data_IF_267558113702
#
_entry.id   IF_267558113702
#
_cell.length_a   1.000
_cell.length_b   1.000
_cell.length_c   1.000
_cell.angle_alpha   90.00
_cell.angle_beta   90.00
_cell.angle_gamma   90.00
#
_symmetry.space_group_name_H-M   'P 1'
#
loop_
_entity.id
_entity.type
_entity.pdbx_description
1 polymer ?
#
# COMPACT_ATOMS: atom_id res chain seq x y z
N UNK A 1 14.10 -12.19 -26.04
CA UNK A 1 14.07 -11.79 -24.25
C UNK A 1 12.64 -11.48 -23.89
N UNK A 2 12.08 -12.08 -23.13
CA UNK A 2 10.66 -11.61 -22.57
C UNK A 2 10.79 -10.12 -22.08
N UNK A 3 9.99 -9.75 -22.33
CA UNK A 3 10.00 -8.35 -21.77
C UNK A 3 9.65 -8.49 -19.92
N UNK A 4 10.19 -7.56 -19.13
CA UNK A 4 10.23 -7.52 -17.82
C UNK A 4 8.61 -7.15 -17.74
N UNK A 5 8.46 -7.45 -16.66
CA UNK A 5 6.33 -6.88 -16.03
C UNK A 5 6.94 -5.18 -15.58
N UNK A 6 5.24 -4.87 -15.77
CA UNK A 6 5.14 -3.83 -15.53
C UNK A 6 4.15 -3.89 -14.03
N UNK A 7 4.97 -3.99 -12.64
CA UNK A 7 4.07 -3.93 -11.47
C UNK A 7 3.63 -3.08 -11.10
N UNK A 8 2.15 -2.31 -10.79
CA UNK A 8 1.92 -1.85 -9.75
C UNK A 8 1.70 -2.34 -8.25
N UNK A 9 1.83 -1.74 -7.20
CA UNK A 9 1.75 -1.98 -6.04
C UNK A 9 0.55 -1.23 -5.29
N UNK A 10 -0.36 -1.87 -4.62
CA UNK A 10 -1.29 -0.81 -4.26
C UNK A 10 -1.77 -0.76 -2.90
N UNK A 11 -1.91 0.05 -1.77
CA UNK A 11 -2.02 -0.14 -0.53
C UNK A 11 -1.16 1.03 0.95
N UNK A 12 -0.05 0.44 1.11
CA UNK A 12 -0.08 1.36 2.78
C UNK A 12 1.09 1.30 3.19
N UNK A 13 1.82 2.06 3.91
CA UNK A 13 3.30 1.87 4.59
C UNK A 13 3.97 0.41 4.46
N UNK A 14 4.24 -0.20 6.00
CA UNK A 14 5.61 -1.17 5.61
C UNK A 14 5.05 -2.26 4.46
N UNK A 15 3.78 -2.46 4.30
CA UNK A 15 3.12 -3.89 3.75
C UNK A 15 3.66 -3.91 2.24
N UNK A 16 3.15 -2.47 1.46
CA UNK A 16 3.55 -1.83 0.40
C UNK A 16 5.14 -1.97 0.06
N UNK A 17 5.79 -1.50 0.96
CA UNK A 17 6.82 -1.14 1.04
C UNK A 17 7.72 -2.98 0.48
N UNK A 18 7.10 -3.46 1.14
CA UNK A 18 7.70 -4.91 1.31
C UNK A 18 7.75 -5.58 -0.23
N UNK A 19 6.39 -5.12 -0.90
CA UNK A 19 5.98 -5.33 -2.33
C UNK A 19 6.85 -4.92 -2.94
N UNK A 20 7.11 -3.80 -2.86
CA UNK A 20 8.05 -3.11 -3.97
C UNK A 20 9.60 -3.61 -3.67
N UNK A 21 10.11 -3.92 -2.39
CA UNK A 21 11.46 -4.26 -2.91
C UNK A 21 11.16 -5.86 -3.32
N UNK A 22 10.04 -6.75 -3.24
CA UNK A 22 10.19 -7.43 -4.01
C UNK A 22 10.18 -7.97 -5.52
N UNK A 23 8.88 -6.53 -5.87
CA UNK A 23 9.18 -6.25 -7.68
C UNK A 23 10.37 -5.61 -8.02
N UNK A 24 10.99 -4.92 -7.22
CA UNK A 24 12.63 -4.66 -7.78
C UNK A 24 13.63 -5.61 -7.93
N UNK A 25 13.41 -7.06 -7.86
CA UNK A 25 14.18 -8.14 -7.79
C UNK A 25 13.99 -8.99 -9.33
N UNK A 26 12.37 -8.25 -10.01
CA UNK A 26 12.09 -8.92 -11.20
C UNK A 26 11.26 -8.19 -12.18
N UNK A 27 10.65 -7.09 -11.83
CA UNK A 27 9.66 -6.17 -11.83
C UNK A 27 11.19 -5.38 -13.31
N UNK A 28 10.62 -4.49 -14.69
CA UNK A 28 11.16 -4.34 -15.90
C UNK A 28 10.13 -2.55 -15.19
N UNK A 29 9.19 -2.11 -14.78
CA UNK A 29 9.03 -0.75 -14.34
C UNK A 29 7.88 -1.05 -12.85
N UNK A 30 8.10 -0.49 -12.36
CA UNK A 30 7.41 -0.53 -11.21
C UNK A 30 6.95 1.29 -10.74
N UNK A 31 5.18 0.88 -10.39
CA UNK A 31 5.19 2.31 -9.72
C UNK A 31 3.67 1.50 -8.25
N UNK A 32 4.10 2.72 -7.67
CA UNK A 32 3.31 2.13 -6.03
C UNK A 32 2.65 3.31 -6.36
N UNK A 33 0.79 2.54 -5.68
CA UNK A 33 -0.39 3.69 -5.53
C UNK A 33 -0.69 3.63 -3.88
N UNK A 34 -0.30 4.91 -3.54
CA UNK A 34 -0.24 4.70 -2.28
C UNK A 34 -1.54 5.19 -1.24
N UNK A 35 -2.09 5.10 -0.38
CA UNK A 35 -3.61 5.52 0.51
C UNK A 35 -2.54 6.89 1.05
N UNK A 36 -3.45 7.71 1.52
CA UNK A 36 -2.66 9.21 1.69
C UNK A 36 -3.65 9.64 3.29
N UNK A 37 -4.71 8.80 3.20
CA UNK A 37 -5.82 8.83 4.65
C UNK A 37 -5.10 8.76 6.19
N UNK A 38 -4.05 8.49 6.24
CA UNK A 38 -3.29 8.50 7.38
C UNK A 38 -3.62 9.95 8.26
N UNK A 39 -3.96 9.50 9.57
CA UNK A 39 -4.65 10.95 10.53
C UNK A 39 -3.37 10.84 11.61
N UNK A 40 -2.87 9.33 11.76
CA UNK A 40 -1.75 9.51 13.11
C UNK A 40 -0.57 9.74 13.34
N UNK A 41 0.48 9.95 14.45
CA UNK A 41 1.48 10.33 14.26
C UNK A 41 2.08 11.49 13.29
N UNK A 42 3.46 11.64 13.10
CA UNK A 42 4.14 12.84 12.12
C UNK A 42 3.29 13.30 10.75
N UNK A 43 2.26 12.22 10.40
CA UNK A 43 1.69 12.29 9.07
C UNK A 43 0.61 13.42 9.57
N UNK A 44 -0.35 13.09 10.73
CA UNK A 44 -1.54 13.58 10.98
C UNK A 44 -0.96 15.15 11.17
N UNK A 45 -0.30 14.97 12.26
CA UNK A 45 0.51 16.39 12.54
C UNK A 45 0.91 17.53 11.90
N UNK A 46 1.46 16.91 10.53
CA UNK A 46 1.82 17.86 9.47
C UNK A 46 0.47 18.13 8.66
N UNK A 47 -0.01 17.24 8.19
CA UNK A 47 -1.35 17.63 7.47
C UNK A 47 -2.28 18.67 8.37
N UNK A 48 -2.00 18.26 9.76
CA UNK A 48 -3.21 19.36 10.28
C UNK A 48 -2.23 21.01 10.16
N UNK A 49 -1.16 21.27 10.37
CA UNK A 49 -0.60 22.33 10.08
C UNK A 49 -0.20 22.77 8.84
N UNK A 50 -0.42 22.03 8.03
CA UNK A 50 0.11 22.46 6.75
C UNK A 50 -0.56 22.49 5.43
N UNK A 51 -1.85 21.40 5.81
CA UNK A 51 -3.17 21.46 4.49
C UNK A 51 -2.45 20.61 3.79
N UNK A 52 -1.70 19.72 3.99
CA UNK A 52 -1.13 18.72 3.30
C UNK A 52 -1.62 16.82 3.19
N UNK A 53 -1.69 16.44 2.27
CA UNK A 53 -1.92 14.54 2.40
C UNK A 53 -0.37 14.23 3.93
N UNK A 54 -1.15 13.16 3.89
CA UNK A 54 -0.70 12.26 4.91
C UNK A 54 0.72 11.30 3.95
N UNK A 55 2.11 11.91 4.69
CA UNK A 55 3.47 11.90 3.80
C UNK A 55 4.05 10.53 4.26
N UNK A 56 3.56 9.51 5.59
CA UNK A 56 4.23 8.66 6.06
C UNK A 56 4.54 7.47 5.28
N UNK A 57 3.18 7.07 4.28
CA UNK A 57 3.37 5.96 3.51
C UNK A 57 4.14 5.92 2.27
N UNK A 58 4.11 7.43 1.86
CA UNK A 58 4.67 7.81 0.48
C UNK A 58 6.14 7.69 1.30
N UNK A 59 6.55 8.22 1.95
CA UNK A 59 7.62 7.96 2.83
C UNK A 59 8.64 6.83 2.40
N UNK A 60 7.59 5.64 2.84
CA UNK A 60 8.02 4.61 3.07
C UNK A 60 8.20 3.74 2.00
N UNK A 61 7.28 4.12 0.66
CA UNK A 61 7.48 3.26 -0.56
C UNK A 61 8.20 3.95 -1.25
N UNK A 62 8.68 5.14 -1.47
CA UNK A 62 9.99 6.19 -1.88
C UNK A 62 11.32 5.40 -1.43
N UNK A 63 11.47 5.39 0.04
CA UNK A 63 12.66 4.51 0.52
C UNK A 63 12.66 3.02 0.42
N UNK A 64 11.47 2.18 0.27
CA UNK A 64 11.60 1.00 -0.25
C UNK A 64 12.04 0.77 -2.18
N UNK A 65 11.92 1.91 -2.73
CA UNK A 65 12.37 2.15 -4.03
C UNK A 65 13.46 2.46 -4.29
N UNK A 66 14.73 3.15 -2.81
CA UNK A 66 15.50 3.66 -2.82
C UNK A 66 16.80 2.75 -3.13
N UNK A 67 17.99 3.29 -3.42
CA UNK A 67 19.26 2.14 -3.26
C UNK A 67 19.58 1.70 -1.78
N UNK A 68 19.93 0.93 -1.17
CA UNK A 68 19.66 0.28 0.28
C UNK A 68 21.13 0.96 1.06
N UNK A 69 21.90 1.31 0.09
CA UNK A 69 23.06 2.14 0.33
C UNK A 69 23.17 3.51 0.76
N UNK A 70 22.00 3.89 0.27
CA UNK A 70 21.98 5.35 -0.23
C UNK A 70 22.05 5.79 1.48
N UNK A 71 22.64 6.78 1.76
CA UNK A 71 22.71 8.00 2.76
C UNK A 71 21.25 8.33 3.34
N UNK A 72 20.88 9.23 1.93
CA UNK A 72 19.45 9.87 2.03
C UNK A 72 18.44 9.01 2.22
N UNK A 73 18.10 7.50 1.96
CA UNK A 73 17.21 6.76 1.82
C UNK A 73 17.42 6.44 3.58
N UNK A 74 18.35 6.23 4.26
CA UNK A 74 18.61 5.74 5.78
C UNK A 74 18.26 7.37 6.51
N UNK A 75 18.25 8.62 6.04
CA UNK A 75 18.42 9.99 6.45
C UNK A 75 16.61 10.24 6.62
N UNK A 76 15.87 9.73 5.59
CA UNK A 76 14.45 9.41 5.43
C UNK A 76 13.75 8.75 6.49
N UNK A 77 14.11 7.52 7.06
CA UNK A 77 13.68 7.09 7.93
C UNK A 77 14.06 7.39 9.08
N UNK A 78 15.05 8.36 9.48
CA UNK A 78 15.57 9.12 10.99
C UNK A 78 14.28 9.63 11.39
N UNK A 79 13.80 9.49 13.07
CA UNK A 79 13.17 10.02 13.67
C UNK A 79 13.45 10.94 14.68
N UNK A 80 12.74 12.35 14.77
CA UNK A 80 13.27 13.03 15.52
C UNK A 80 13.19 12.20 17.21
N UNK A 81 13.71 12.55 18.32
CA UNK A 81 13.04 11.57 19.62
C UNK A 81 13.52 12.59 20.41
N UNK A 82 13.53 13.82 20.62
CA UNK A 82 13.48 15.29 21.49
C UNK A 82 13.18 16.61 20.63
N UNK A 83 12.94 18.05 20.95
CA UNK A 83 12.34 19.35 20.76
C UNK A 83 11.45 19.27 20.41
N UNK A 84 11.11 20.29 19.63
CA UNK A 84 9.97 20.58 19.24
C UNK A 84 9.49 19.63 18.06
N UNK A 85 10.68 19.02 17.36
CA UNK A 85 10.40 18.03 16.08
C UNK A 85 10.32 16.58 16.33
N UNK A 86 9.86 16.83 17.90
CA UNK A 86 10.23 14.56 18.46
C UNK A 86 9.03 14.15 17.65
N UNK A 87 9.11 13.17 17.56
CA UNK A 87 8.32 12.47 16.57
C UNK A 87 7.76 12.15 15.44
N UNK A 88 8.37 13.60 14.82
CA UNK A 88 8.75 13.80 13.06
C UNK A 88 9.86 12.88 12.51
N UNK A 89 9.14 12.32 11.40
CA UNK A 89 10.69 11.24 10.41
C UNK A 89 11.17 12.49 9.55
N UNK A 90 12.12 12.85 9.61
CA UNK A 90 13.27 13.75 8.64
C UNK A 90 12.40 13.69 7.43
N UNK A 91 12.49 12.56 6.59
CA UNK A 91 11.89 12.49 5.55
C UNK A 91 10.13 12.95 5.36
N UNK A 92 9.67 12.90 6.50
CA UNK A 92 7.85 13.56 6.18
C UNK A 92 8.02 15.32 5.78
N UNK A 93 9.14 15.80 6.16
CA UNK A 93 10.17 17.12 6.26
C UNK A 93 10.28 17.45 4.94
N UNK A 94 11.13 16.53 4.55
CA UNK A 94 11.77 16.72 3.25
C UNK A 94 10.60 16.64 2.00
N UNK A 95 9.83 15.60 2.52
CA UNK A 95 8.25 15.98 1.25
C UNK A 95 7.74 16.78 1.57
N UNK A 96 7.25 17.74 2.53
CA UNK A 96 6.64 18.29 2.66
C UNK A 96 7.23 20.01 2.17
N UNK A 97 8.98 19.93 2.43
CA UNK A 97 9.38 20.86 2.02
C UNK A 97 9.26 21.11 0.34
N UNK A 98 9.68 19.85 0.29
CA UNK A 98 9.32 19.70 -1.67
C UNK A 98 8.25 19.80 -2.23
N UNK A 99 7.08 19.42 -1.94
CA UNK A 99 6.00 19.55 -1.81
C UNK A 99 5.34 21.33 -1.85
N UNK A 100 5.46 21.72 -0.85
CA UNK A 100 5.04 23.22 -0.43
C UNK A 100 6.15 24.32 -1.51
N UNK A 101 7.12 23.84 -1.75
CA UNK A 101 8.11 25.21 -2.98
C UNK A 101 7.76 24.91 -4.81
N UNK A 102 7.18 22.84 -4.65
CA UNK A 102 6.75 23.11 -6.02
C UNK A 102 5.24 23.31 -6.53
N UNK A 103 4.73 23.69 -5.10
CA UNK A 103 2.96 23.78 -5.18
C UNK A 103 2.39 22.69 -5.84
N UNK A 104 2.94 21.42 -5.93
CA UNK A 104 2.28 20.23 -6.75
C UNK A 104 3.01 18.77 -5.63
N UNK A 105 1.50 18.34 -4.96
CA UNK A 105 2.03 17.04 -4.44
C UNK A 105 2.52 15.66 -5.16
N UNK A 106 2.11 15.58 -6.72
CA UNK A 106 3.08 14.57 -7.51
C UNK A 106 4.86 15.15 -8.31
N UNK A 107 4.30 16.19 -7.94
CA UNK A 107 6.02 16.81 -8.42
C UNK A 107 6.95 16.62 -7.50
N UNK A 108 6.30 16.79 -5.89
CA UNK A 108 7.09 16.92 -5.04
C UNK A 108 7.68 15.85 -4.56
N UNK A 109 6.89 14.42 -4.62
CA UNK A 109 6.95 13.14 -4.86
C UNK A 109 8.08 12.47 -6.07
N UNK A 110 7.89 12.81 -6.87
CA UNK A 110 8.75 12.78 -7.86
C UNK A 110 10.14 13.03 -7.80
N UNK A 111 10.06 14.35 -7.38
CA UNK A 111 11.47 14.59 -7.16
C UNK A 111 12.57 14.28 -5.72
N UNK A 112 11.80 14.09 -4.92
CA UNK A 112 12.22 12.77 -3.80
C UNK A 112 12.67 11.65 -4.26
N UNK A 113 11.60 10.74 -5.58
CA UNK A 113 12.19 9.71 -6.04
C UNK A 113 13.25 10.11 -6.50
N UNK A 114 13.21 11.27 -7.55
CA UNK A 114 14.83 11.40 -8.26
C UNK A 114 15.92 11.43 -7.57
N UNK A 115 15.58 12.33 -6.18
CA UNK A 115 16.62 12.21 -5.40
C UNK A 115 17.57 11.22 -4.54
N UNK A 116 16.21 10.49 -4.21
CA UNK A 116 16.25 8.96 -3.86
C UNK A 116 17.49 7.71 -5.36
N UNK A 117 17.25 8.00 -5.97
CA UNK A 117 17.66 7.36 -7.47
C UNK A 117 16.58 6.00 -7.24
N UNK A 118 15.19 6.33 -7.20
CA UNK A 118 14.34 5.31 -6.86
C UNK A 118 13.99 4.63 -7.99
N UNK A 119 14.26 2.90 -8.28
CA UNK A 119 13.65 2.30 -9.07
C UNK A 119 12.52 1.99 -9.28
N UNK A 120 11.50 3.48 -9.02
CA UNK A 120 10.40 2.73 -9.66
C UNK A 120 9.37 4.91 -9.20
N UNK A 121 8.07 4.79 -9.60
CA UNK A 121 7.15 5.73 -9.05
C UNK A 121 6.71 5.42 -8.10
N UNK A 122 6.13 6.75 -7.21
CA UNK A 122 4.95 6.53 -6.39
C UNK A 122 3.96 7.83 -6.44
N UNK A 123 3.16 7.49 -6.23
CA UNK A 123 1.76 7.81 -6.61
C UNK A 123 0.99 7.84 -5.92
N UNK A 124 -0.13 9.20 -5.18
CA UNK A 124 -0.70 9.14 -4.28
C UNK A 124 -2.13 8.53 -4.97
N UNK A 125 -2.95 7.67 -4.18
CA UNK A 125 -3.76 7.18 -4.44
C UNK A 125 -5.04 8.26 -5.00
N UNK A 126 -4.89 9.66 -4.33
CA UNK A 126 -5.68 10.47 -4.52
C UNK A 126 -5.11 12.07 -4.28
N UNK A 127 -5.53 13.07 -4.91
CA UNK A 127 -4.85 14.38 -4.57
C UNK A 127 -5.77 14.96 -3.87
N UNK A 128 -6.98 15.06 -3.39
CA UNK A 128 -7.68 15.69 -2.40
C UNK A 128 -7.26 14.92 -1.13
N UNK A 129 -7.60 16.34 -0.25
CA UNK A 129 -7.60 15.67 1.27
C UNK A 129 -8.73 14.67 1.52
N UNK A 130 -8.49 13.50 2.22
CA UNK A 130 -9.34 12.52 2.06
C UNK A 130 -9.16 12.34 3.71
N UNK A 131 -10.24 11.54 4.11
CA UNK A 131 -10.12 10.43 5.50
C UNK A 131 -11.19 9.16 5.29
N UNK A 132 -10.91 8.67 6.40
CA UNK A 132 -11.31 7.52 6.14
C UNK A 132 -12.90 7.38 6.77
N UNK A 133 -14.00 6.57 6.43
CA UNK A 133 -14.98 6.50 7.32
C UNK A 133 -15.29 5.11 7.57
N UNK A 134 -15.43 4.28 8.26
CA UNK A 134 -16.13 2.67 8.41
C UNK A 134 -17.23 2.59 9.46
N UNK A 135 -18.75 1.89 9.22
CA UNK A 135 -19.20 1.39 9.53
C UNK A 135 -18.72 -0.02 10.97
N UNK A 136 -18.84 0.20 11.80
CA UNK A 136 -18.52 0.02 13.36
C UNK A 136 -19.79 -1.01 13.95
N UNK A 137 -19.47 -1.65 14.84
CA UNK A 137 -20.68 -2.09 15.67
C UNK A 137 -21.15 -1.29 16.75
N UNK A 138 -20.74 0.27 16.94
CA UNK A 138 -21.41 1.10 17.68
C UNK A 138 -21.30 2.26 17.27
N UNK A 139 -21.78 2.45 15.40
CA UNK A 139 -22.01 3.18 14.73
C UNK A 139 -21.23 3.74 13.36
N UNK A 140 -20.89 4.91 13.20
CA UNK A 140 -20.32 4.77 12.09
C UNK A 140 -18.41 6.08 12.73
N UNK A 141 -17.68 5.46 12.66
CA UNK A 141 -16.30 5.76 13.00
C UNK A 141 -15.40 6.67 11.91
N UNK A 142 -14.79 8.23 11.77
CA UNK A 142 -14.28 8.97 10.81
C UNK A 142 -12.72 8.69 11.92
N UNK A 143 -11.62 8.91 10.53
CA UNK A 143 -10.64 8.54 10.62
C UNK A 143 -9.38 7.17 10.61
N UNK A 144 -8.81 7.47 10.42
CA UNK A 144 -7.32 5.60 9.88
C UNK A 144 -7.15 5.36 11.50
N UNK A 145 -6.92 6.05 12.66
CA UNK A 145 -6.30 5.88 13.85
C UNK A 145 -7.99 4.86 14.46
N UNK A 146 -8.23 5.62 14.28
CA UNK A 146 -10.05 5.25 14.96
C UNK A 146 -10.50 3.54 14.48
N UNK A 147 -10.72 3.52 13.11
CA UNK A 147 -11.07 2.45 12.32
C UNK A 147 -9.91 1.42 13.09
N UNK A 148 -8.58 1.68 12.62
CA UNK A 148 -7.48 0.49 13.08
C UNK A 148 -7.51 0.25 14.43
N UNK A 149 -8.16 0.62 15.66
CA UNK A 149 -8.84 0.41 16.40
C UNK A 149 -10.09 -0.32 16.86
N UNK A 150 -10.92 -0.47 15.60
CA UNK A 150 -11.64 -0.70 16.30
C UNK A 150 -11.85 -2.47 16.06
N UNK A 151 -13.47 -3.66 16.86
CA UNK A 151 -12.57 -4.69 16.64
C UNK A 151 -13.48 -5.43 15.28
N UNK A 152 -15.03 -4.66 15.08
CA UNK A 152 -15.39 -4.81 13.72
C UNK A 152 -15.65 -3.93 13.33
N UNK A 153 -15.58 -4.31 11.47
CA UNK A 153 -14.94 -3.08 11.25
C UNK A 153 -16.32 -3.83 9.36
N UNK A 154 -17.08 -2.92 9.22
CA UNK A 154 -18.14 -3.55 7.92
C UNK A 154 -17.79 -2.75 7.26
N UNK A 155 -18.50 -1.99 5.92
CA UNK A 155 -18.01 -1.13 5.25
C UNK A 155 -17.20 0.39 5.49
N UNK A 156 -15.57 0.06 4.87
CA UNK A 156 -14.99 1.11 4.70
C UNK A 156 -15.15 2.43 3.41
N UNK A 157 -14.87 3.41 3.45
CA UNK A 157 -15.11 4.80 2.85
C UNK A 157 -14.49 5.63 2.26
N UNK A 158 -13.73 5.92 1.10
CA UNK A 158 -13.20 7.66 1.30
C UNK A 158 -13.82 8.35 1.19
N UNK A 159 -13.28 9.58 2.25
CA UNK A 159 -14.83 11.34 2.19
C UNK A 159 -13.58 12.52 1.70
N UNK A 160 -13.99 12.90 0.72
CA UNK A 160 -15.34 13.26 0.30
C UNK A 160 -14.95 11.63 -0.80
N UNK A 161 -16.53 11.38 -1.18
CA UNK A 161 -16.86 9.80 -1.52
C UNK A 161 -16.77 9.95 -3.45
N UNK A 162 -16.14 10.96 -3.76
CA UNK A 162 -15.60 11.34 -5.39
C UNK A 162 -14.26 12.04 -5.45
N UNK A 163 -14.01 11.47 -4.56
CA UNK A 163 -12.10 11.77 -4.40
C UNK A 163 -11.12 11.34 -5.61
N UNK A 164 -10.81 12.61 -6.19
CA UNK A 164 -10.22 12.13 -7.73
C UNK A 164 -8.72 11.62 -7.57
N UNK A 165 -8.36 10.58 -8.21
CA UNK A 165 -7.12 9.98 -8.46
C UNK A 165 -6.21 10.75 -9.69
N UNK A 166 -4.85 10.55 -9.67
CA UNK A 166 -4.04 11.00 -10.12
C UNK A 166 -4.06 10.20 -12.18
N UNK A 167 -4.30 10.90 -12.64
CA UNK A 167 -4.63 10.46 -14.25
C UNK A 167 -3.48 9.11 -14.43
N UNK A 168 -2.03 9.71 -13.95
CA UNK A 168 -0.96 8.62 -14.19
C UNK A 168 -0.80 7.33 -13.11
N UNK A 169 -1.97 7.86 -12.33
CA UNK A 169 -1.89 6.58 -11.45
C UNK A 169 -3.24 5.23 -12.27
N UNK A 170 -4.05 5.83 -12.82
CA UNK A 170 -5.42 5.29 -13.43
C UNK A 170 -4.21 4.70 -14.84
N UNK A 171 -3.58 5.29 -15.57
CA UNK A 171 -2.93 4.56 -16.35
C UNK A 171 -1.74 3.28 -15.78
N UNK A 172 -0.91 3.38 -14.89
CA UNK A 172 -0.08 2.74 -14.27
C UNK A 172 -0.81 1.38 -14.24
N UNK A 173 -2.09 1.42 -13.62
CA UNK A 173 -2.61 -0.11 -13.53
C UNK A 173 -3.24 -0.53 -14.98
N UNK A 174 -4.20 0.57 -15.89
CA UNK A 174 -4.21 0.14 -16.84
C UNK A 174 -3.23 -0.74 -17.66
N UNK A 175 -1.94 0.24 -17.45
CA UNK A 175 -0.73 -0.72 -18.46
C UNK A 175 -0.22 -1.65 -17.77
N UNK A 176 -0.33 -1.79 -16.44
CA UNK A 176 0.31 -2.83 -15.64
C UNK A 176 0.27 -4.59 -16.22
N UNK A 177 0.87 -5.00 -16.26
CA UNK A 177 1.29 -6.54 -16.25
C UNK A 177 0.56 -7.52 -15.21
N UNK A 178 0.99 -6.75 -13.55
CA UNK A 178 0.18 -6.90 -12.72
C UNK A 178 0.30 -6.67 -11.81
N UNK A 179 -0.79 -6.31 -11.07
CA UNK A 179 -1.44 -5.33 -9.72
C UNK A 179 -1.03 -6.04 -8.43
N UNK A 180 0.13 -6.03 -7.40
CA UNK A 180 -0.24 -6.58 -6.46
C UNK A 180 -1.05 -5.13 -5.36
N UNK A 181 -2.08 -6.27 -4.51
CA UNK A 181 -2.26 -5.69 -3.38
C UNK A 181 -2.26 -5.99 -2.48
N UNK A 182 -2.04 -5.06 -1.31
CA UNK A 182 -1.28 -5.47 0.05
C UNK A 182 0.59 -6.01 -0.29
N UNK A 183 0.86 -6.63 1.04
CA UNK A 183 -0.14 -6.52 2.22
C UNK A 183 0.15 -5.71 2.91
N UNK A 184 -0.63 -5.77 4.00
CA UNK A 184 -0.84 -3.88 4.77
C UNK A 184 -1.98 -4.69 5.82
N UNK A 185 -2.25 -3.37 6.48
CA UNK A 185 -3.65 -2.94 6.96
C UNK A 185 -5.00 -2.98 6.52
N UNK A 186 -5.81 -4.38 6.58
CA UNK A 186 -6.86 -4.46 5.68
C UNK A 186 -7.27 -3.31 5.00
N UNK A 187 -8.17 -2.72 5.90
CA UNK A 187 -9.18 -1.48 6.05
C UNK A 187 -8.60 -0.53 6.03
N UNK A 188 -7.34 -0.30 6.68
CA UNK A 188 -6.97 1.20 7.02
C UNK A 188 -6.27 1.48 5.99
N UNK A 189 -5.50 0.55 5.18
CA UNK A 189 -4.21 0.78 4.08
C UNK A 189 -4.72 -0.02 2.79
N UNK A 190 -5.18 -1.55 2.55
CA UNK A 190 -5.19 -1.67 1.45
C UNK A 190 -6.79 -1.39 0.79
N UNK A 191 -7.67 -1.41 1.38
CA UNK A 191 -8.98 -1.51 1.04
C UNK A 191 -9.14 0.42 1.10
N UNK A 192 -8.70 1.31 1.88
CA UNK A 192 -8.33 2.78 1.45
C UNK A 192 -7.60 2.93 0.48
N UNK A 193 -6.90 2.40 0.06
CA UNK A 193 -6.24 2.75 -1.13
C UNK A 193 -6.93 1.94 -2.30
N UNK A 194 -7.13 1.24 -2.77
CA UNK A 194 -8.35 0.47 -3.78
C UNK A 194 -9.37 0.63 -3.61
N UNK A 195 -10.28 2.07 -2.84
CA UNK A 195 -11.33 2.40 -2.76
C UNK A 195 -11.55 3.61 -3.58
N UNK A 196 -10.80 4.37 -3.51
CA UNK A 196 -10.66 5.72 -3.95
C UNK A 196 -11.63 5.55 -5.82
N UNK A 197 -12.17 5.90 -5.86
CA UNK A 197 -13.04 5.67 -7.20
C UNK A 197 -12.60 5.38 -8.56
N UNK A 198 -11.37 6.33 -9.02
CA UNK A 198 -10.42 6.10 -10.15
C UNK A 198 -9.95 4.40 -10.17
N UNK A 199 -9.09 4.56 -8.90
CA UNK A 199 -8.46 3.47 -8.42
C UNK A 199 -9.16 2.23 -8.65
N UNK A 200 -10.33 2.27 -8.14
CA UNK A 200 -11.29 1.23 -7.99
C UNK A 200 -11.70 1.25 -9.57
N UNK A 201 -12.29 2.06 -10.24
CA UNK A 201 -12.56 1.77 -11.40
C UNK A 201 -11.32 0.85 -12.42
N UNK A 202 -10.58 1.31 -12.49
CA UNK A 202 -9.46 0.90 -12.49
C UNK A 202 -8.55 -0.69 -12.55
N UNK A 203 -9.04 -0.87 -11.38
CA UNK A 203 -8.62 -2.18 -10.72
C UNK A 203 -9.31 -3.45 -10.94
N UNK A 204 -10.96 -2.44 -11.54
CA UNK A 204 -11.67 -3.69 -12.35
C UNK A 204 -11.78 -3.66 -14.18
N UNK A 205 -10.99 -3.11 -14.22
CA UNK A 205 -11.37 -2.77 -15.86
C UNK A 205 -9.48 -2.90 -16.43
N UNK A 206 -8.84 -3.18 -15.40
CA UNK A 206 -7.12 -3.65 -16.15
C UNK A 206 -7.25 -4.90 -16.67
N UNK A 207 -6.45 -6.13 -17.58
CA UNK A 207 -6.45 -7.26 -17.88
C UNK A 207 -5.08 -7.41 -17.47
N UNK A 208 -4.37 -6.79 -15.71
CA UNK A 208 -3.20 -7.00 -15.53
C UNK A 208 -3.67 -8.37 -14.63
N UNK A 209 -2.78 -9.46 -14.35
CA UNK A 209 -3.25 -10.30 -13.25
C UNK A 209 -3.32 -9.69 -11.63
N UNK A 210 -4.72 -9.14 -10.90
CA UNK A 210 -4.55 -8.93 -9.55
C UNK A 210 -4.16 -10.01 -8.64
N UNK A 211 -3.39 -9.95 -7.48
CA UNK A 211 -2.59 -10.46 -6.95
C UNK A 211 -2.92 -9.87 -5.56
N UNK A 212 -3.41 -10.57 -4.45
CA UNK A 212 -3.58 -9.86 -3.35
C UNK A 212 -2.47 -10.86 -1.94
N UNK A 213 -1.66 -9.84 -1.36
CA UNK A 213 -0.80 -10.39 -0.70
C UNK A 213 -1.32 -10.54 0.57
N UNK A 214 -1.22 -11.57 1.11
CA UNK A 214 -2.53 -12.11 2.58
C UNK A 214 -1.08 -11.18 3.78
N UNK A 215 -1.77 -10.85 4.91
CA UNK A 215 -0.85 -10.32 6.06
C UNK A 215 -0.19 -11.61 6.19
N UNK A 216 0.33 -11.62 7.18
CA UNK A 216 1.31 -13.30 7.92
C UNK A 216 0.56 -13.57 8.78
N UNK A 217 -0.26 -12.69 10.06
CA UNK A 217 -1.15 -12.84 10.45
C UNK A 217 -2.03 -11.53 10.88
N UNK A 218 -3.47 -12.23 11.59
CA UNK A 218 -4.60 -10.93 11.76
C UNK A 218 -3.97 -9.87 12.19
N UNK A 219 -4.29 -8.55 12.08
CA UNK A 219 -4.18 -7.40 12.43
C UNK A 219 -4.89 -6.99 13.92
N UNK A 220 -4.24 -7.25 15.25
CA UNK A 220 -4.99 -6.76 16.45
C UNK A 220 -5.05 -5.58 16.69
N UNK A 221 -6.42 -4.27 16.44
CA UNK A 221 -8.05 -5.53 16.67
C UNK A 221 -8.14 -5.95 15.31
N UNK A 222 -8.04 -5.15 14.50
CA UNK A 222 -8.59 -4.47 12.91
C UNK A 222 -9.10 -6.31 12.19
N UNK A 223 -8.20 -6.82 12.25
CA UNK A 223 -8.91 -8.48 11.46
C UNK A 223 -8.41 -9.54 12.65
N UNK A 224 -8.59 -9.11 13.72
CA UNK A 224 -8.78 -10.43 14.63
C UNK A 224 -9.80 -11.58 14.43
N UNK A 225 -8.95 -12.70 14.18
CA UNK A 225 -9.26 -13.92 14.14
C UNK A 225 -9.83 -14.42 12.16
N UNK A 226 -9.72 -13.41 11.95
CA UNK A 226 -9.87 -13.67 10.31
C UNK A 226 -8.98 -15.02 9.49
N UNK A 227 -9.42 -15.61 9.00
CA UNK A 227 -8.89 -16.12 8.09
C UNK A 227 -8.52 -15.50 6.64
N UNK A 228 -7.57 -16.26 5.38
CA UNK A 228 -7.44 -15.72 4.35
C UNK A 228 -8.72 -15.78 3.50
N UNK A 229 -9.71 -16.65 3.88
CA UNK A 229 -10.89 -16.02 3.30
C UNK A 229 -11.68 -15.05 4.05
N UNK A 230 -11.24 -14.76 4.74
CA UNK A 230 -12.25 -13.43 5.29
C UNK A 230 -11.53 -12.34 5.01
N UNK A 231 -10.57 -12.18 4.91
CA UNK A 231 -9.61 -11.20 3.71
C UNK A 231 -10.16 -11.12 2.75
N UNK A 232 -10.50 -12.13 2.14
CA UNK A 232 -10.99 -12.49 0.56
C UNK A 232 -12.20 -11.48 0.23
N UNK A 233 -13.06 -12.11 1.60
CA UNK A 233 -14.36 -11.25 1.50
C UNK A 233 -14.49 -10.16 1.94
N UNK A 234 -13.49 -9.52 2.75
CA UNK A 234 -13.70 -7.91 3.00
C UNK A 234 -13.46 -7.26 1.79
N UNK A 235 -12.54 -8.02 0.98
CA UNK A 235 -12.15 -6.92 -0.34
C UNK A 235 -13.08 -7.30 -1.86
N UNK A 236 -14.02 -8.73 -1.61
CA UNK A 236 -15.11 -8.75 -2.30
C UNK A 236 -16.21 -7.72 -2.03
N UNK A 237 -16.31 -7.70 -0.83
CA UNK A 237 -17.00 -6.41 0.13
C UNK A 237 -17.29 -4.95 -0.12
N UNK A 238 -15.76 -5.17 -0.31
CA UNK A 238 -15.34 -3.51 -1.19
C UNK A 238 -15.48 -2.93 -2.50
N UNK A 239 -15.55 -4.30 -3.40
CA UNK A 239 -15.43 -4.05 -4.73
C UNK A 239 -13.82 -4.52 -5.29
N UNK A 240 -12.97 -5.09 -4.62
CA UNK A 240 -12.19 -5.20 -4.90
C UNK A 240 -11.51 -6.44 -5.28
N UNK A 241 -11.52 -6.80 -6.41
CA UNK A 241 -11.71 -7.71 -7.32
C UNK A 241 -10.13 -8.36 -7.16
N UNK A 242 -9.48 -9.83 -7.01
CA UNK A 242 -8.84 -10.17 -6.75
C UNK A 242 -8.32 -12.10 -7.87
N UNK A 243 -7.67 -11.81 -8.80
CA UNK A 243 -7.53 -13.27 -9.17
C UNK A 243 -6.70 -14.47 -8.36
N UNK A 244 -5.72 -13.75 -7.80
CA UNK A 244 -5.50 -14.93 -6.80
C UNK A 244 -4.86 -14.58 -5.71
N UNK A 245 -4.86 -15.33 -4.29
CA UNK A 245 -4.12 -14.98 -3.23
C UNK A 245 -2.98 -15.35 -2.72
N UNK A 246 -1.70 -14.71 -2.70
CA UNK A 246 -0.29 -15.27 -1.86
C UNK A 246 -0.90 -15.37 -0.59
N UNK A 247 -0.54 -16.03 0.15
CA UNK A 247 -0.12 -16.21 1.75
C UNK A 247 0.70 -17.02 2.22
N UNK A 248 0.98 -17.38 3.56
CA UNK A 248 1.68 -18.14 4.43
C UNK A 248 0.60 -18.58 5.55
N UNK A 249 -0.08 -19.82 5.65
CA UNK A 249 -0.91 -20.06 6.40
C UNK A 249 -0.72 -20.67 7.54
N UNK A 250 -1.19 -20.73 8.73
CA UNK A 250 -0.45 -20.73 10.41
C UNK A 250 -1.54 -21.19 11.30
N UNK A 251 -0.87 -21.43 12.67
CA UNK A 251 -1.56 -21.56 13.96
C UNK A 251 -2.98 -20.29 13.75
N UNK A 252 -1.88 -19.03 13.58
CA UNK A 252 -2.81 -17.88 13.72
C UNK A 252 -3.53 -17.27 12.41
N UNK A 253 -3.01 -17.77 11.14
CA UNK A 253 -4.15 -17.49 10.16
C UNK A 253 -3.84 -18.47 9.59
N UNK A 254 -5.35 -19.11 9.72
CA UNK A 254 -6.10 -20.56 9.03
C UNK A 254 -6.66 -19.95 7.42
N UNK A 255 -6.48 -20.79 6.56
CA UNK A 255 -7.03 -20.75 5.22
C UNK A 255 -8.35 -20.29 4.98
N UNK A 256 -8.99 -20.96 6.12
CA UNK A 256 -10.90 -20.89 5.70
C UNK A 256 -11.29 -21.37 4.23
N UNK A 257 -12.07 -21.14 3.69
CA UNK A 257 -12.66 -21.24 2.23
C UNK A 257 -12.59 -20.54 1.18
N UNK A 258 -11.49 -20.10 0.60
CA UNK A 258 -11.09 -19.01 -0.29
C UNK A 258 -11.99 -19.75 -1.52
N UNK A 259 -12.87 -19.03 -2.47
CA UNK A 259 -13.02 -18.94 -3.94
C UNK A 259 -12.43 -18.62 -5.19
N UNK A 260 -10.72 -18.70 -4.80
CA UNK A 260 -10.23 -17.87 -5.67
C UNK A 260 -8.51 -18.66 -5.47
N UNK A 261 -8.30 -19.10 -6.93
CA UNK A 261 -6.84 -19.81 -6.34
C UNK A 261 -5.90 -19.01 -5.04
N UNK A 262 -5.33 -20.21 -5.01
CA UNK A 262 -4.76 -19.81 -3.49
C UNK A 262 -3.02 -20.56 -4.02
N UNK A 263 -1.92 -19.19 -3.77
CA UNK A 263 -0.68 -20.04 -3.59
C UNK A 263 -0.46 -19.75 -2.36
N UNK A 264 -0.04 -20.85 -1.57
CA UNK A 264 0.27 -20.92 -0.05
C UNK A 264 1.93 -21.35 -0.23
N UNK A 265 2.60 -20.44 0.33
CA UNK A 265 3.95 -20.82 0.24
C UNK A 265 4.37 -19.92 1.38
N UNK A 266 6.21 -20.30 2.14
CA UNK A 266 6.55 -19.57 3.22
C UNK A 266 7.48 -18.19 2.18
N UNK A 267 6.77 -17.36 2.91
CA UNK A 267 6.80 -16.18 2.54
C UNK A 267 7.66 -15.65 4.10
N UNK A 268 7.70 -15.63 4.88
CA UNK A 268 8.60 -15.55 6.37
C UNK A 268 10.21 -15.53 5.80
N UNK A 269 10.97 -14.52 6.51
CA UNK A 269 12.74 -14.88 6.53
C UNK A 269 12.44 -14.56 8.07
N UNK A 270 14.16 -14.31 8.88
CA UNK A 270 14.34 -14.21 9.67
C UNK A 270 13.39 -14.04 10.76
N UNK A 271 12.74 -12.43 10.30
CA UNK A 271 12.10 -11.96 10.93
C UNK A 271 10.21 -12.52 10.73
N UNK A 272 9.84 -13.29 11.60
CA UNK A 272 8.33 -14.11 11.65
C UNK A 272 7.34 -12.89 11.54
N UNK A 273 7.19 -11.63 11.33
CA UNK A 273 5.96 -10.53 11.45
C UNK A 273 6.27 -9.91 10.14
N UNK A 274 7.26 -10.23 9.33
CA UNK A 274 7.46 -9.50 7.65
C UNK A 274 7.86 -10.43 6.67
N UNK A 275 7.19 -10.17 5.93
CA UNK A 275 7.47 -10.83 4.62
C UNK A 275 8.73 -10.74 4.16
N UNK A 276 9.62 -11.57 3.76
CA UNK A 276 10.77 -11.83 3.10
C UNK A 276 10.64 -11.36 1.81
N UNK A 277 11.38 -10.05 1.24
CA UNK A 277 11.09 -9.74 0.01
C UNK A 277 11.61 -10.36 -1.21
N UNK A 278 12.68 -11.24 -1.02
CA UNK A 278 13.19 -12.52 -2.01
C UNK A 278 11.87 -13.51 -2.05
N UNK A 279 11.64 -14.37 -1.18
CA UNK A 279 10.70 -15.01 -0.59
C UNK A 279 9.82 -14.75 -1.91
N UNK A 280 9.05 -13.53 -1.44
CA UNK A 280 7.62 -12.97 -1.60
C UNK A 280 7.59 -12.80 -3.79
N UNK A 281 9.15 -12.62 -3.93
CA UNK A 281 9.75 -12.25 -5.60
C UNK A 281 9.47 -12.80 -5.91
N UNK A 282 9.79 -14.25 -5.31
CA UNK A 282 10.00 -15.81 -6.25
C UNK A 282 8.40 -16.45 -6.60
N UNK A 283 7.50 -16.03 -5.44
CA UNK A 283 6.23 -16.47 -5.91
C UNK A 283 5.80 -15.47 -6.83
N UNK A 284 5.50 -14.49 -6.71
CA UNK A 284 4.94 -13.03 -7.73
C UNK A 284 5.68 -13.16 -9.28
N UNK A 285 7.16 -13.66 -9.18
CA UNK A 285 7.54 -14.31 -10.44
C UNK A 285 7.39 -14.88 -11.22
N UNK A 286 7.20 -15.76 -10.70
CA UNK A 286 6.45 -17.32 -10.95
C UNK A 286 5.25 -17.12 -11.32
N UNK A 287 3.94 -16.56 -10.60
CA UNK A 287 2.88 -16.24 -10.89
C UNK A 287 3.00 -15.52 -12.78
N UNK A 288 3.62 -14.26 -12.53
CA UNK A 288 4.31 -14.11 -14.20
C UNK A 288 4.51 -14.74 -14.93
N UNK A 289 5.54 -15.65 -14.87
CA UNK A 289 5.55 -16.76 -16.19
C UNK A 289 4.84 -17.79 -16.28
N UNK A 290 3.85 -17.72 -15.33
CA UNK A 290 2.81 -19.04 -15.83
C UNK A 290 1.53 -18.61 -16.22
N UNK A 291 1.27 -17.00 -16.44
CA UNK A 291 0.28 -16.36 -17.17
C UNK A 291 0.21 -16.98 -18.57
N UNK A 292 -0.76 -17.32 -19.10
CA UNK A 292 -1.14 -17.36 -20.78
C UNK A 292 -0.60 -16.25 -21.35
N UNK A 293 0.55 -16.47 -22.22
CA UNK A 293 0.80 -15.11 -23.08
C UNK A 293 -0.62 -15.02 -24.10
N UNK A 294 -0.91 -13.78 -23.90
CA UNK A 294 -2.30 -13.53 -24.84
C UNK A 294 -1.99 -13.63 -26.18
#
# INVERSE_FOLDING_TARGET
>A
MTALPRVVAIGGGHGTAVSLRAARLYAGEITAIVTVADDGGSSGRLRELLGIPALGDLRKCLVALADDSSPLARAMEYRYLEGELAGHALGNLILAGLIESQGDLVGGISEVGRLLGAAGAVLPATLDEVRLSAEVATGTTVGQVAIGQAETIGTVSVLPADAASPDEAIEAITDADQVIIGPGSLFTSVIAAASVPGIAHAIRSTQAQRIYVCNLRPQIPESRGYTVADHLAALDHHHVEVDVVVCETSDTLALGAPRIPVVDSTLTGSNALVHDPAKLSGVLSGLWTQAPTA
#
